data_IF_966559978416
#
_entry.id   IF_966559978416
#
_cell.length_a   1.000
_cell.length_b   1.000
_cell.length_c   1.000
_cell.angle_alpha   90.00
_cell.angle_beta   90.00
_cell.angle_gamma   90.00
#
_symmetry.space_group_name_H-M   'P 1'
#
loop_
_entity.id
_entity.type
_entity.pdbx_description
1 polymer ?
#
# COMPACT_ATOMS: atom_id res chain seq x y z
N UNK A 1 -13.43 14.59 -5.66
CA UNK A 1 -13.51 13.14 -5.11
C UNK A 1 -14.98 12.97 -6.14
N UNK A 2 -14.24 11.67 -6.69
CA UNK A 2 -15.32 10.73 -7.38
C UNK A 2 -16.34 10.29 -7.00
N UNK A 3 -17.34 9.88 -8.41
CA UNK A 3 -18.91 10.05 -8.28
C UNK A 3 -18.33 8.42 -7.65
N UNK A 4 -19.61 8.56 -6.06
CA UNK A 4 -19.80 6.93 -5.69
C UNK A 4 -19.95 6.06 -6.43
N UNK A 5 -21.02 5.98 -7.80
CA UNK A 5 -21.59 5.37 -8.46
C UNK A 5 -20.65 4.60 -9.40
N UNK A 6 -19.55 5.25 -9.81
CA UNK A 6 -18.49 5.25 -10.45
C UNK A 6 -17.00 4.61 -9.66
N UNK A 7 -17.04 4.62 -8.38
CA UNK A 7 -16.58 4.00 -7.58
C UNK A 7 -17.37 2.55 -7.24
N UNK A 8 -18.40 2.75 -7.10
CA UNK A 8 -19.29 1.41 -6.77
C UNK A 8 -19.01 0.20 -8.06
N UNK A 9 -18.98 0.87 -9.35
CA UNK A 9 -19.26 0.38 -10.54
C UNK A 9 -18.02 -0.27 -10.99
N UNK A 10 -17.03 0.56 -10.87
CA UNK A 10 -15.04 -0.26 -10.65
C UNK A 10 -14.65 -0.69 -9.89
N UNK A 11 -15.79 -0.77 -8.29
CA UNK A 11 -15.29 -1.96 -7.42
C UNK A 11 -16.20 -3.63 -8.05
N UNK A 12 -17.01 -3.27 -8.64
CA UNK A 12 -18.23 -4.57 -8.82
C UNK A 12 -17.73 -5.01 -10.08
N UNK A 13 -17.11 -4.24 -11.37
CA UNK A 13 -15.99 -4.59 -12.07
C UNK A 13 -14.93 -5.86 -11.44
N UNK A 14 -13.85 -5.11 -10.77
CA UNK A 14 -12.40 -5.93 -9.70
C UNK A 14 -13.45 -7.15 -9.45
N UNK A 15 -14.24 -6.98 -8.83
CA UNK A 15 -14.91 -8.29 -8.01
C UNK A 15 -15.24 -9.19 -8.85
N UNK A 16 -16.25 -8.82 -9.71
CA UNK A 16 -16.63 -9.70 -10.66
C UNK A 16 -15.77 -10.67 -11.40
N UNK A 17 -14.68 -9.92 -11.88
CA UNK A 17 -13.37 -10.75 -12.73
C UNK A 17 -12.35 -11.26 -11.09
N UNK A 18 -12.94 -10.35 -10.17
CA UNK A 18 -11.49 -10.99 -9.00
C UNK A 18 -9.93 -10.93 -9.69
N UNK A 19 -9.08 -11.95 -9.45
CA UNK A 19 -7.54 -12.10 -9.03
C UNK A 19 -7.22 -12.99 -10.46
N UNK A 20 -7.07 -12.94 -11.64
CA UNK A 20 -6.66 -13.81 -12.15
C UNK A 20 -5.29 -14.33 -12.70
N UNK A 21 -4.74 -15.39 -13.01
CA UNK A 21 -3.50 -15.56 -13.33
C UNK A 21 -3.17 -15.00 -14.60
N UNK A 22 -4.17 -14.78 -15.29
CA UNK A 22 -3.52 -14.14 -16.32
C UNK A 22 -3.08 -12.95 -16.32
N UNK A 23 -3.50 -11.93 -15.41
CA UNK A 23 -3.34 -10.50 -14.80
C UNK A 23 -2.27 -10.45 -14.05
N UNK A 24 -1.51 -11.40 -13.45
CA UNK A 24 -0.05 -11.64 -12.55
C UNK A 24 0.86 -10.89 -13.83
N UNK A 25 1.72 -9.56 -12.91
CA UNK A 25 2.92 -9.76 -14.04
C UNK A 25 3.91 -10.13 -13.53
N UNK A 26 5.45 -10.16 -14.34
CA UNK A 26 6.24 -10.64 -13.62
C UNK A 26 7.01 -9.71 -12.26
N UNK A 27 7.06 -8.95 -12.04
CA UNK A 27 7.33 -7.72 -10.90
C UNK A 27 5.47 -7.79 -10.32
N UNK A 28 5.37 -7.62 -9.37
CA UNK A 28 4.54 -7.29 -8.42
C UNK A 28 4.37 -5.71 -8.16
N UNK A 29 5.70 -4.93 -8.41
CA UNK A 29 5.33 -3.82 -8.28
C UNK A 29 4.74 -2.87 -9.38
N UNK A 30 4.86 -3.56 -10.42
CA UNK A 30 3.91 -3.30 -11.99
C UNK A 30 2.30 -3.53 -11.50
N UNK A 31 1.82 -4.22 -10.84
CA UNK A 31 0.54 -4.66 -10.77
C UNK A 31 -0.01 -3.92 -9.76
N UNK A 32 0.91 -3.52 -8.67
CA UNK A 32 0.84 -2.53 -7.47
C UNK A 32 0.25 -1.20 -8.01
N UNK A 33 1.64 -0.76 -9.13
CA UNK A 33 1.28 0.79 -9.50
C UNK A 33 0.19 0.79 -10.38
N UNK A 34 -0.31 -0.21 -11.13
CA UNK A 34 -1.96 0.19 -11.74
C UNK A 34 -2.84 0.15 -10.87
N UNK A 35 -2.77 -0.97 -9.58
CA UNK A 35 -3.88 -0.41 -8.96
C UNK A 35 -3.88 0.89 -7.91
N UNK A 36 -2.87 1.29 -7.91
CA UNK A 36 -2.30 2.46 -7.08
C UNK A 36 -3.04 4.07 -7.96
N UNK A 37 -2.70 3.72 -9.57
CA UNK A 37 -3.36 5.01 -10.21
C UNK A 37 -4.91 4.40 -10.10
N UNK A 38 -5.42 3.51 -10.12
CA UNK A 38 -6.97 3.25 -9.98
C UNK A 38 -7.88 3.46 -9.05
N UNK A 39 -6.66 3.73 -8.17
CA UNK A 39 -7.52 4.43 -6.45
C UNK A 39 -7.40 6.29 -6.83
N UNK A 40 -5.80 6.23 -6.94
CA UNK A 40 -5.94 8.03 -7.42
C UNK A 40 -7.00 8.60 -8.00
N UNK A 41 -6.68 7.80 -9.64
CA UNK A 41 -7.65 8.78 -10.37
C UNK A 41 -9.01 8.25 -10.26
N UNK A 42 -9.70 7.84 -9.37
CA UNK A 42 -10.52 7.61 -8.26
C UNK A 42 -11.35 8.96 -7.29
N UNK A 43 -9.58 9.76 -7.01
CA UNK A 43 -9.84 10.55 -5.86
C UNK A 43 -9.57 9.51 -4.51
N UNK A 44 -9.35 8.68 -4.31
CA UNK A 44 -9.29 8.03 -2.71
C UNK A 44 -8.34 8.83 -2.21
N UNK A 45 -8.44 9.47 -0.99
CA UNK A 45 -7.74 9.94 -0.05
C UNK A 45 -6.85 9.36 0.32
N UNK A 46 -5.50 10.31 0.04
CA UNK A 46 -4.35 9.98 0.34
C UNK A 46 -4.39 8.44 0.04
N UNK A 47 -4.23 7.50 -1.20
CA UNK A 47 -4.19 6.32 -1.64
C UNK A 47 -2.99 5.86 -1.36
N UNK A 48 -2.07 6.83 -1.50
CA UNK A 48 -0.55 6.21 -1.10
C UNK A 48 -0.12 6.41 0.24
N UNK A 49 -1.07 6.60 1.13
CA UNK A 49 -1.19 6.12 2.50
C UNK A 49 -1.18 4.24 3.10
N UNK A 50 -0.11 4.16 3.16
CA UNK A 50 0.00 2.70 3.90
C UNK A 50 0.26 2.46 5.51
N UNK A 51 -0.09 1.04 6.35
CA UNK A 51 0.02 0.91 7.29
C UNK A 51 1.79 0.33 7.57
N UNK A 52 2.42 0.66 8.23
CA UNK A 52 3.61 -0.04 8.08
C UNK A 52 4.14 -0.79 9.59
N UNK A 53 4.40 -1.95 9.45
CA UNK A 53 5.27 -2.45 10.93
C UNK A 53 6.63 -3.23 10.80
N UNK A 54 6.88 -2.48 12.00
CA UNK A 54 8.66 -2.88 12.40
C UNK A 54 7.96 -3.33 13.70
N UNK A 55 9.57 -4.23 13.96
CA UNK A 55 9.65 -5.09 15.07
C UNK A 55 10.98 -4.50 15.49
N UNK A 56 10.87 -4.72 17.41
CA UNK A 56 11.54 -3.92 18.19
C UNK A 56 12.86 -5.37 18.30
N UNK A 57 13.98 -5.03 18.99
CA UNK A 57 15.31 -5.99 19.09
C UNK A 57 14.65 -7.21 19.79
N UNK A 58 13.71 -6.90 21.06
CA UNK A 58 12.73 -7.86 21.82
C UNK A 58 11.80 -8.95 20.59
N UNK A 59 11.36 -8.52 20.04
CA UNK A 59 10.29 -8.62 18.77
C UNK A 59 9.09 -8.56 19.11
N UNK A 60 8.80 -7.20 19.66
CA UNK A 60 7.89 -6.36 19.57
C UNK A 60 7.21 -5.86 18.57
N UNK A 61 6.05 -6.41 17.89
CA UNK A 61 6.01 -5.39 17.00
C UNK A 61 4.78 -4.07 17.09
N UNK A 62 5.12 -3.26 16.11
CA UNK A 62 4.43 -1.89 16.80
C UNK A 62 3.95 -1.53 14.74
N UNK A 63 2.79 -0.64 14.58
CA UNK A 63 2.92 -0.08 13.52
C UNK A 63 2.09 1.19 13.62
N UNK A 64 1.86 1.54 12.21
CA UNK A 64 1.27 3.01 11.88
C UNK A 64 1.09 3.43 10.86
N UNK A 65 0.50 4.63 10.58
CA UNK A 65 0.07 5.00 8.99
C UNK A 65 1.57 5.93 8.21
N UNK A 66 1.91 5.87 7.76
CA UNK A 66 2.57 6.56 6.47
C UNK A 66 2.23 6.82 5.35
N UNK A 67 2.97 7.39 4.28
CA UNK A 67 2.38 8.24 3.02
C UNK A 67 3.40 7.42 2.49
N UNK A 68 3.93 6.86 1.58
CA UNK A 68 4.55 6.58 0.31
C UNK A 68 5.05 7.80 -0.26
N UNK A 69 6.11 7.67 -0.96
CA UNK A 69 6.33 9.32 -1.37
C UNK A 69 7.67 8.44 -2.42
N UNK A 70 7.60 7.23 -2.56
CA UNK A 70 8.36 6.99 -4.26
C UNK A 70 8.37 5.43 -4.07
N UNK A 71 8.36 5.30 -5.80
CA UNK A 71 7.88 3.96 -6.12
C UNK A 71 9.01 3.68 -6.95
N UNK A 72 9.51 2.63 -7.14
CA UNK A 72 10.68 2.07 -8.13
C UNK A 72 9.92 0.64 -8.40
N UNK A 73 10.95 0.14 -9.48
CA UNK A 73 11.21 -1.40 -9.67
C UNK A 73 11.54 -2.09 -8.40
N UNK A 74 12.31 -1.50 -7.53
CA UNK A 74 13.13 -2.35 -6.55
C UNK A 74 12.28 -1.87 -5.34
N UNK A 75 11.29 -0.85 -5.26
CA UNK A 75 10.37 -1.11 -4.14
C UNK A 75 9.57 0.18 -3.98
N UNK A 76 9.07 0.42 -2.57
CA UNK A 76 8.48 1.11 -2.19
C UNK A 76 9.26 2.30 -0.82
N UNK A 77 9.66 3.41 -1.65
CA UNK A 77 10.05 4.26 -0.81
C UNK A 77 8.92 5.42 0.58
N UNK A 78 9.12 5.68 1.78
CA UNK A 78 8.96 6.20 2.47
C UNK A 78 9.73 7.15 3.64
N UNK A 79 10.06 8.83 3.43
CA UNK A 79 10.63 9.11 4.64
C UNK A 79 10.36 8.87 6.36
N UNK A 80 10.94 8.85 7.36
CA UNK A 80 11.10 8.83 8.61
C UNK A 80 12.32 9.81 9.00
N UNK A 81 11.68 9.88 10.49
CA UNK A 81 12.50 10.63 11.60
C UNK A 81 13.85 9.19 11.66
N UNK A 82 14.63 9.51 11.87
CA UNK A 82 15.69 8.63 12.65
C UNK A 82 15.50 7.94 13.94
N UNK A 83 14.76 9.16 14.98
CA UNK A 83 15.00 9.36 16.15
C UNK A 83 13.51 8.75 16.65
N UNK A 84 12.38 8.69 15.63
CA UNK A 84 11.33 8.16 15.80
C UNK A 84 11.50 6.69 16.15
N UNK A 85 10.18 5.55 17.08
CA UNK A 85 10.34 4.70 17.16
C UNK A 85 10.57 3.55 15.68
N UNK A 86 10.08 3.96 15.07
CA UNK A 86 9.95 2.85 13.64
C UNK A 86 11.48 3.51 13.06
N UNK A 87 12.09 4.28 13.39
CA UNK A 87 13.29 4.93 12.69
C UNK A 87 14.44 3.85 13.40
N UNK A 88 14.39 3.72 14.66
CA UNK A 88 15.17 3.00 15.70
C UNK A 88 14.66 1.50 15.30
N UNK A 89 13.85 0.89 15.34
CA UNK A 89 13.23 -0.49 14.95
C UNK A 89 13.81 -0.78 13.99
N UNK A 90 13.62 0.08 12.65
CA UNK A 90 14.31 -0.49 11.37
C UNK A 90 16.05 -0.34 11.77
N UNK A 91 16.40 0.35 11.76
CA UNK A 91 18.01 0.46 12.58
C UNK A 91 18.57 -0.98 13.33
N UNK A 92 18.03 -1.15 13.95
CA UNK A 92 18.19 -2.18 14.90
C UNK A 92 17.37 -3.51 14.36
N UNK A 93 16.64 -3.85 13.53
CA UNK A 93 16.02 -4.53 12.19
C UNK A 93 15.58 -3.98 11.66
N UNK A 94 15.93 -4.89 10.45
CA UNK A 94 15.41 -4.29 8.95
C UNK A 94 14.54 -4.89 8.42
N UNK A 95 13.41 -5.73 9.29
CA UNK A 95 12.09 -6.67 8.12
C UNK A 95 11.30 -5.33 8.68
N UNK A 96 10.43 -5.10 7.93
CA UNK A 96 9.29 -4.51 8.06
C UNK A 96 7.86 -5.02 7.35
N UNK A 97 7.01 -4.94 7.45
CA UNK A 97 5.85 -5.04 6.84
C UNK A 97 5.03 -4.08 6.25
N UNK A 98 4.34 -4.07 5.22
CA UNK A 98 3.34 -2.61 5.19
C UNK A 98 2.11 -3.59 4.20
N UNK A 99 1.13 -2.53 4.38
CA UNK A 99 -0.11 -2.77 3.53
C UNK A 99 -0.92 -1.66 3.49
N UNK A 100 -1.54 -1.98 2.18
CA UNK A 100 -2.64 -0.25 1.51
C UNK A 100 -3.48 -0.67 1.76
N UNK A 101 -4.34 -0.64 2.10
CA UNK A 101 -6.21 -1.00 2.02
C UNK A 101 -7.06 0.25 1.29
N UNK A 102 -6.75 -0.17 0.18
CA UNK A 102 -8.43 0.16 -0.98
C UNK A 102 -9.40 -0.16 -0.53
N UNK A 103 -10.45 0.10 0.58
CA UNK A 103 -11.34 -1.10 1.00
C UNK A 103 -12.33 -0.88 -0.15
N UNK A 104 -12.83 0.73 -0.70
CA UNK A 104 -13.68 0.45 -1.57
C UNK A 104 -13.87 -0.30 -2.96
N UNK A 105 -12.36 -0.20 -3.29
CA UNK A 105 -11.88 -1.65 -4.37
C UNK A 105 -12.18 -2.96 -4.50
N UNK A 106 -12.25 -3.24 -2.77
CA UNK A 106 -11.34 -4.66 -2.40
C UNK A 106 -10.18 -5.04 -2.37
N UNK A 107 -9.35 -4.21 -2.45
CA UNK A 107 -8.18 -4.42 -2.80
C UNK A 107 -7.19 -3.94 -1.41
N UNK A 108 -6.41 -5.09 -1.47
CA UNK A 108 -5.09 -4.53 -0.82
C UNK A 108 -3.84 -5.29 -0.99
#
# INVERSE_FOLDING_TARGET
MNDPEEVKAIRDQLMGRGLLEADIVDNPIDLFKEWLTVAQDLGFYNAEAMVVSTVSDNAVPSMRNVLMRGLSTNGLIFYTNYLSQKGRELDANPFAASIFSWLPLERQ
#
